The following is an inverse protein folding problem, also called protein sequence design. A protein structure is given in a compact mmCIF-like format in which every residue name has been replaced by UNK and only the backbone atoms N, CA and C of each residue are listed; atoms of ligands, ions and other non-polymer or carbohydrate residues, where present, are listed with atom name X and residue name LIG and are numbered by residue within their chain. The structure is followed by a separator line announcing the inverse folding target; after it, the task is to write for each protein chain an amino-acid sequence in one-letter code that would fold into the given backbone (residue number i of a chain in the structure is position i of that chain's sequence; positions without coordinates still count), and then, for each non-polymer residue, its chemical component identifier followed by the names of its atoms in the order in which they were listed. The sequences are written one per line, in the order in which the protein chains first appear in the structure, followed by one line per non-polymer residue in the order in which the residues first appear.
data_IF_161071204970
#
_entry.id   IF_161071204970
#
_cell.length_a   1.000
_cell.length_b   1.000
_cell.length_c   1.000
_cell.angle_alpha   90.00
_cell.angle_beta   90.00
_cell.angle_gamma   90.00
#
_symmetry.space_group_name_H-M   'P 1'
#
loop_
_entity.id
_entity.type
_entity.pdbx_description
1 polymer ?
#
# COMPACT_ATOMS: atom_id res chain seq x y z
N UNK A 1 -20.03 -38.19 -56.90
CA UNK A 1 -18.86 -37.82 -56.52
C UNK A 1 -18.91 -36.23 -54.97
N UNK A 2 -18.13 -36.99 -53.57
CA UNK A 2 -18.45 -35.61 -52.75
C UNK A 2 -16.94 -34.75 -52.92
N UNK A 3 -18.21 -33.19 -52.85
CA UNK A 3 -16.97 -32.49 -52.83
C UNK A 3 -16.18 -32.55 -51.34
N UNK A 4 -15.06 -32.94 -50.94
CA UNK A 4 -14.40 -32.28 -49.42
C UNK A 4 -13.89 -30.74 -49.28
N UNK A 5 -14.55 -29.96 -48.64
CA UNK A 5 -14.50 -28.27 -48.34
C UNK A 5 -13.17 -28.81 -47.51
N UNK A 6 -11.66 -28.58 -47.79
CA UNK A 6 -10.82 -28.62 -46.34
C UNK A 6 -10.66 -26.91 -45.73
N UNK A 7 -11.79 -27.05 -44.62
CA UNK A 7 -11.30 -25.49 -43.53
C UNK A 7 -9.46 -25.74 -43.49
N UNK A 8 -8.89 -24.52 -43.89
CA UNK A 8 -7.57 -24.51 -43.19
C UNK A 8 -7.94 -23.04 -42.28
N UNK A 9 -7.75 -23.43 -41.00
CA UNK A 9 -8.00 -22.74 -39.66
C UNK A 9 -6.58 -22.18 -39.58
N UNK A 10 -6.90 -20.41 -39.76
CA UNK A 10 -6.08 -19.75 -39.59
C UNK A 10 -5.45 -19.62 -38.04
N UNK A 11 -4.58 -19.81 -37.93
CA UNK A 11 -3.96 -19.64 -36.48
C UNK A 11 -3.11 -18.33 -36.48
N UNK A 12 -4.16 -17.16 -36.25
CA UNK A 12 -3.66 -16.12 -35.48
C UNK A 12 -2.81 -16.20 -34.38
N UNK A 13 -1.31 -15.96 -34.83
CA UNK A 13 -0.10 -15.88 -33.51
C UNK A 13 -0.85 -14.39 -32.95
N UNK A 14 -1.25 -14.06 -31.94
CA UNK A 14 -1.44 -12.86 -31.49
C UNK A 14 -0.18 -12.59 -30.99
N UNK A 15 0.94 -11.58 -31.13
CA UNK A 15 2.45 -10.64 -30.58
C UNK A 15 1.83 -10.79 -29.51
N UNK A 16 2.92 -11.85 -28.71
CA UNK A 16 2.75 -11.63 -27.44
C UNK A 16 3.83 -10.12 -26.63
N UNK A 17 2.98 -9.80 -26.41
CA UNK A 17 3.49 -7.99 -25.60
C UNK A 17 3.93 -8.14 -24.98
N UNK A 18 5.69 -8.08 -24.75
CA UNK A 18 6.28 -8.40 -23.90
C UNK A 18 6.06 -6.52 -22.64
N UNK A 19 5.51 -7.85 -21.71
CA UNK A 19 5.30 -6.90 -20.38
C UNK A 19 6.72 -6.47 -19.25
N UNK A 20 7.64 -6.62 -19.98
CA UNK A 20 8.98 -6.31 -18.91
C UNK A 20 9.53 -5.45 -18.16
N UNK A 21 8.57 -4.70 -17.63
CA UNK A 21 8.69 -3.70 -16.76
C UNK A 21 7.24 -3.28 -16.47
N UNK A 22 6.50 -3.50 -16.23
CA UNK A 22 5.07 -3.71 -15.68
C UNK A 22 4.89 -5.14 -15.71
N UNK A 23 3.99 -5.77 -14.63
CA UNK A 23 3.63 -7.17 -14.38
C UNK A 23 1.99 -7.47 -15.14
N UNK A 24 2.00 -8.37 -15.87
CA UNK A 24 1.04 -8.93 -16.33
C UNK A 24 -0.11 -8.71 -14.98
N UNK A 25 -1.82 -8.71 -15.81
CA UNK A 25 -2.67 -8.60 -14.71
C UNK A 25 -3.14 -10.43 -14.40
N UNK A 26 -2.48 -11.30 -15.10
CA UNK A 26 -2.43 -12.88 -15.00
C UNK A 26 -1.58 -13.08 -13.97
N UNK A 27 0.23 -12.54 -14.49
CA UNK A 27 1.29 -12.71 -13.73
C UNK A 27 0.66 -12.02 -12.01
N UNK A 28 0.34 -10.84 -11.94
CA UNK A 28 -0.35 -10.57 -11.04
C UNK A 28 -1.45 -11.22 -10.09
N UNK A 29 -2.56 -11.86 -10.73
CA UNK A 29 -3.69 -12.53 -10.04
C UNK A 29 -2.84 -14.09 -9.93
N UNK A 30 -1.77 -14.88 -10.61
CA UNK A 30 -1.01 -15.88 -10.02
C UNK A 30 -0.50 -15.62 -8.69
N UNK A 31 0.05 -14.50 -8.53
CA UNK A 31 0.90 -14.33 -7.19
C UNK A 31 0.26 -14.07 -5.98
N UNK A 32 -1.29 -13.39 -6.34
CA UNK A 32 -2.08 -12.98 -5.32
C UNK A 32 -3.17 -14.06 -5.12
N UNK A 33 -3.00 -15.40 -5.55
CA UNK A 33 -4.27 -16.37 -5.10
C UNK A 33 -4.95 -16.01 -4.36
N UNK A 34 -5.00 -15.59 -3.18
CA UNK A 34 -5.89 -15.29 -2.08
C UNK A 34 -6.94 -14.12 -2.09
N UNK A 35 -6.72 -13.46 -3.09
CA UNK A 35 -8.06 -12.25 -3.65
C UNK A 35 -8.71 -12.65 -4.38
N UNK A 36 -9.96 -13.13 -3.78
CA UNK A 36 -10.97 -13.29 -4.19
C UNK A 36 -12.08 -11.99 -4.93
N UNK A 37 -11.56 -10.80 -4.67
CA UNK A 37 -12.77 -9.74 -5.14
C UNK A 37 -12.05 -9.27 -6.28
N UNK A 38 -12.88 -7.68 -6.26
CA UNK A 38 -12.77 -7.31 -7.81
C UNK A 38 -11.16 -6.82 -7.96
N UNK A 39 -10.90 -6.66 -8.96
CA UNK A 39 -9.67 -5.73 -9.30
C UNK A 39 -9.16 -4.91 -10.21
N UNK A 40 -8.06 -3.52 -9.77
CA UNK A 40 -8.02 -2.16 -11.22
C UNK A 40 -7.93 -2.96 -12.15
N UNK A 41 -8.35 -2.27 -13.09
CA UNK A 41 -7.78 -2.62 -14.65
C UNK A 41 -6.23 -2.45 -15.12
N UNK A 42 -5.48 -2.23 -13.95
CA UNK A 42 -3.99 -2.68 -13.87
C UNK A 42 -3.95 -4.56 -13.54
N UNK A 43 -4.90 -4.86 -12.88
CA UNK A 43 -4.45 -6.40 -11.99
C UNK A 43 -4.70 -6.16 -10.87
N UNK A 44 -4.42 -5.17 -10.26
CA UNK A 44 -3.91 -5.13 -8.54
C UNK A 44 -5.36 -5.36 -7.76
N UNK A 45 -5.38 -6.15 -6.78
CA UNK A 45 -6.06 -6.09 -5.66
C UNK A 45 -7.27 -5.02 -5.31
N UNK A 46 -8.82 -4.83 -5.89
CA UNK A 46 -9.29 -3.20 -5.14
C UNK A 46 -9.63 -3.69 -3.91
N UNK A 47 -8.79 -3.40 -2.66
CA UNK A 47 -9.59 -3.45 -1.86
C UNK A 47 -10.65 -1.74 -1.56
N UNK A 48 -11.67 -2.11 -1.41
CA UNK A 48 -12.94 -1.28 -0.90
C UNK A 48 -12.56 0.03 0.00
N UNK A 49 -12.73 0.70 -0.49
CA UNK A 49 -12.72 2.35 0.02
C UNK A 49 -13.20 2.44 1.49
N UNK A 50 -14.23 1.97 1.83
CA UNK A 50 -14.64 1.21 3.42
C UNK A 50 -13.98 0.47 4.12
N UNK A 51 -13.34 -0.88 3.46
CA UNK A 51 -11.62 -0.77 4.05
C UNK A 51 -10.87 -0.18 4.86
N UNK A 52 -10.53 0.52 3.22
CA UNK A 52 -9.79 1.74 3.55
C UNK A 52 -9.84 3.05 4.49
N UNK A 53 -11.05 3.47 4.99
CA UNK A 53 -11.57 4.38 5.49
C UNK A 53 -11.30 3.76 7.17
N UNK A 54 -11.71 2.54 7.24
CA UNK A 54 -11.96 2.11 8.63
C UNK A 54 -10.46 1.61 8.98
N UNK A 55 -9.25 1.29 7.75
CA UNK A 55 -8.39 0.86 8.54
C UNK A 55 -7.55 2.15 8.78
N UNK A 56 -8.09 3.23 8.66
CA UNK A 56 -7.21 4.30 9.24
C UNK A 56 -7.71 4.45 10.75
N UNK A 57 -8.42 3.62 11.49
CA UNK A 57 -8.32 3.75 13.04
C UNK A 57 -7.25 2.35 13.79
N UNK A 58 -6.86 1.72 12.40
CA UNK A 58 -6.08 0.37 12.68
C UNK A 58 -5.12 0.73 13.68
N UNK A 59 -4.10 0.62 14.79
CA UNK A 59 -2.63 0.44 14.78
C UNK A 59 -1.94 -0.31 14.42
N UNK A 60 -0.34 -0.12 14.61
CA UNK A 60 0.17 -0.93 14.14
C UNK A 60 0.55 -2.46 14.30
N UNK A 61 0.59 -2.35 15.80
CA UNK A 61 0.18 -3.45 16.63
C UNK A 61 -0.52 -4.25 16.42
N UNK A 62 -1.98 -4.07 16.06
CA UNK A 62 -3.47 -4.86 15.57
C UNK A 62 -2.95 -5.75 13.86
N UNK A 63 -2.43 -4.31 13.18
CA UNK A 63 -2.17 -5.16 12.07
C UNK A 63 -0.74 -5.51 11.99
N UNK A 64 0.02 -5.81 12.53
CA UNK A 64 1.15 -6.39 12.83
C UNK A 64 0.63 -7.77 13.39
N UNK A 65 -0.20 -8.06 14.29
CA UNK A 65 -0.80 -9.09 15.22
C UNK A 65 -1.67 -10.23 14.01
N UNK A 66 -2.42 -9.51 13.84
CA UNK A 66 -3.28 -10.13 12.13
C UNK A 66 -2.20 -10.84 11.29
N UNK A 67 -1.52 -10.07 10.91
CA UNK A 67 -1.03 -10.41 9.98
C UNK A 67 0.36 -11.08 9.96
N UNK A 68 1.08 -11.48 11.24
CA UNK A 68 1.72 -12.51 12.02
C UNK A 68 1.03 -14.00 12.11
N UNK A 69 -0.43 -13.94 12.91
CA UNK A 69 -0.73 -14.59 12.93
C UNK A 69 -1.64 -15.75 11.70
N UNK A 70 -1.51 -14.43 10.47
CA UNK A 70 -1.61 -15.57 9.05
C UNK A 70 -0.17 -16.13 8.65
N UNK A 71 1.08 -15.71 9.11
CA UNK A 71 2.36 -16.38 8.88
C UNK A 71 2.96 -15.16 7.73
N UNK A 72 2.61 -14.01 7.70
CA UNK A 72 2.98 -12.85 7.84
C UNK A 72 3.92 -12.09 8.14
N UNK A 73 5.72 -12.80 8.50
CA UNK A 73 6.10 -12.47 9.28
C UNK A 73 7.02 -11.30 9.54
N UNK A 74 7.10 -10.40 8.28
CA UNK A 74 7.80 -9.17 7.29
C UNK A 74 7.43 -8.15 7.74
N UNK A 75 6.09 -8.29 7.53
CA UNK A 75 5.30 -6.74 7.13
C UNK A 75 5.90 -5.57 7.12
N UNK A 76 6.22 -4.94 8.08
CA UNK A 76 6.66 -3.89 8.84
C UNK A 76 7.88 -3.44 8.73
N UNK A 77 7.91 -2.10 8.90
CA UNK A 77 9.50 -1.22 8.33
C UNK A 77 8.97 -0.03 9.14
N UNK A 78 10.40 0.32 9.83
CA UNK A 78 10.25 1.28 10.92
C UNK A 78 11.48 2.57 10.13
N UNK A 79 12.09 3.29 11.60
CA UNK A 79 12.58 4.72 11.60
C UNK A 79 12.30 5.42 9.83
N UNK A 80 11.35 5.60 9.62
CA UNK A 80 10.93 6.86 8.94
C UNK A 80 10.73 8.49 9.22
N UNK A 81 11.35 8.99 8.15
CA UNK A 81 11.02 10.30 8.42
C UNK A 81 9.71 10.87 7.81
N UNK A 82 8.73 12.36 8.13
CA UNK A 82 7.52 12.28 7.81
C UNK A 82 7.77 13.69 7.71
N UNK A 83 6.73 14.22 6.65
CA UNK A 83 6.35 15.58 6.46
C UNK A 83 5.40 15.62 7.47
N UNK A 84 4.22 15.22 7.64
CA UNK A 84 3.38 15.71 8.61
C UNK A 84 3.03 14.49 9.30
N UNK A 85 3.38 14.14 10.75
CA UNK A 85 3.73 13.04 11.69
C UNK A 85 2.62 12.76 12.24
N UNK A 86 1.10 13.71 12.06
CA UNK A 86 -0.03 13.57 12.54
C UNK A 86 -0.77 12.72 11.47
N UNK A 87 -0.20 12.32 10.38
CA UNK A 87 -0.99 12.07 9.37
C UNK A 87 -0.72 10.32 9.21
N UNK A 88 -1.65 9.81 9.29
CA UNK A 88 -2.04 8.28 9.10
C UNK A 88 -2.20 8.13 7.10
N UNK A 89 -1.35 7.34 6.81
CA UNK A 89 -1.34 6.76 5.49
C UNK A 89 -1.90 5.96 5.31
N UNK A 90 -3.24 5.72 4.40
CA UNK A 90 -4.07 4.20 3.94
C UNK A 90 -4.20 4.17 2.83
N UNK A 91 -3.65 3.31 1.97
CA UNK A 91 -3.97 2.84 0.45
C UNK A 91 -3.95 1.64 -0.04
N UNK A 92 -3.66 1.60 -1.72
CA UNK A 92 -3.78 0.55 -2.07
C UNK A 92 -2.37 1.07 -2.86
N UNK A 93 -1.28 -0.20 -2.63
CA UNK A 93 -0.04 0.19 -3.08
C UNK A 93 -0.21 0.19 -4.76
N UNK A 94 0.70 1.41 -5.55
CA UNK A 94 1.07 1.33 -6.47
C UNK A 94 2.60 1.07 -6.24
N UNK A 95 3.49 -0.07 -6.62
CA UNK A 95 4.59 0.13 -6.58
C UNK A 95 5.61 0.58 -7.65
N UNK A 96 6.60 1.10 -7.23
CA UNK A 96 7.74 1.23 -8.20
C UNK A 96 9.44 1.20 -7.91
N UNK A 97 10.02 0.15 -8.82
CA UNK A 97 11.11 -0.12 -8.02
C UNK A 97 12.22 0.28 -8.79
N UNK A 98 13.08 1.39 -8.05
CA UNK A 98 14.74 1.39 -9.76
C UNK A 98 15.84 0.68 -8.63
N UNK A 99 16.74 0.46 -9.80
CA UNK A 99 17.86 0.13 -9.58
C UNK A 99 18.88 1.03 -9.80
N UNK A 100 20.56 0.87 -9.56
CA UNK A 100 21.17 1.63 -10.18
C UNK A 100 21.17 2.06 -11.72
N UNK A 101 21.58 2.83 -12.20
CA UNK A 101 21.56 3.47 -13.52
C UNK A 101 22.15 2.65 -14.44
N UNK A 102 21.52 1.61 -15.00
CA UNK A 102 22.01 1.13 -16.45
C UNK A 102 21.63 1.57 -17.93
N UNK A 103 22.58 2.45 -18.65
CA UNK A 103 22.25 2.94 -19.79
C UNK A 103 21.58 1.76 -21.04
N UNK A 104 22.41 0.46 -20.69
CA UNK A 104 21.79 -0.48 -21.82
C UNK A 104 20.06 -1.01 -22.09
N UNK A 105 20.11 -1.28 -20.67
CA UNK A 105 18.43 -1.54 -20.33
C UNK A 105 17.29 -0.07 -19.94
N UNK A 106 17.83 1.04 -19.65
CA UNK A 106 17.13 2.16 -19.63
C UNK A 106 16.70 2.48 -20.96
N UNK A 107 17.61 2.64 -21.81
CA UNK A 107 17.75 3.11 -23.21
C UNK A 107 16.20 1.60 -23.75
N UNK A 108 16.48 0.42 -23.53
CA UNK A 108 15.39 -0.51 -23.58
C UNK A 108 13.96 0.23 -23.28
N UNK A 109 14.22 0.59 -21.94
CA UNK A 109 12.64 0.77 -21.64
C UNK A 109 12.23 1.85 -21.81
N UNK A 110 13.18 2.99 -21.74
CA UNK A 110 12.43 4.31 -22.85
C UNK A 110 11.85 4.03 -24.25
N UNK A 111 12.37 3.29 -25.33
CA UNK A 111 12.18 2.50 -26.72
C UNK A 111 10.52 2.13 -26.13
N UNK A 112 10.66 1.15 -25.42
CA UNK A 112 9.54 0.24 -25.45
C UNK A 112 8.33 1.49 -24.95
N UNK A 113 8.72 2.17 -23.87
CA UNK A 113 7.95 3.34 -23.27
C UNK A 113 7.23 4.43 -24.44
N UNK A 114 7.96 4.68 -25.07
CA UNK A 114 7.84 5.53 -26.29
C UNK A 114 6.54 4.51 -27.09
N UNK A 115 6.94 3.15 -27.20
CA UNK A 115 5.51 2.25 -28.47
C UNK A 115 4.84 2.17 -27.63
N UNK A 116 4.81 2.45 -26.06
CA UNK A 116 3.34 2.25 -25.34
C UNK A 116 2.48 3.44 -24.84
N UNK A 117 2.99 4.02 -25.41
CA UNK A 117 2.57 6.24 -25.77
C UNK A 117 2.54 6.52 -24.09
N UNK A 118 3.66 5.98 -23.24
CA UNK A 118 4.12 6.56 -21.94
C UNK A 118 4.71 8.24 -22.86
N UNK A 119 5.03 9.06 -21.49
CA UNK A 119 5.58 10.54 -21.73
C UNK A 119 6.75 10.65 -21.41
N UNK A 120 7.74 11.17 -22.23
CA UNK A 120 9.53 11.82 -21.39
C UNK A 120 9.36 10.33 -20.45
N UNK A 121 10.28 11.04 -19.03
CA UNK A 121 11.12 10.22 -18.16
C UNK A 121 10.17 8.95 -17.54
N UNK A 122 10.79 8.09 -17.78
CA UNK A 122 10.47 6.74 -16.63
C UNK A 122 10.04 7.33 -15.08
N UNK A 123 10.96 7.80 -14.48
CA UNK A 123 9.66 7.98 -13.29
C UNK A 123 8.88 8.73 -12.61
N UNK A 124 8.66 9.51 -14.01
CA UNK A 124 7.03 10.06 -13.54
C UNK A 124 5.67 8.58 -14.30
N UNK A 125 5.98 8.18 -14.86
CA UNK A 125 5.07 6.94 -15.32
C UNK A 125 4.53 6.37 -14.22
N UNK A 126 4.48 5.70 -13.47
CA UNK A 126 4.17 5.79 -11.84
C UNK A 126 3.26 6.33 -11.14
N UNK A 127 3.45 7.85 -11.59
CA UNK A 127 2.56 8.87 -10.91
C UNK A 127 1.56 8.98 -11.40
N UNK A 128 1.91 8.82 -13.21
CA UNK A 128 0.89 9.04 -13.79
C UNK A 128 -1.05 7.71 -13.67
N UNK A 129 -0.36 6.88 -13.16
CA UNK A 129 -1.49 5.50 -12.92
C UNK A 129 -2.07 5.57 -12.08
N UNK A 130 -1.31 6.81 -10.92
CA UNK A 130 -2.07 6.76 -9.69
C UNK A 130 -3.57 6.66 -10.07
N UNK A 131 -4.20 5.43 -9.34
CA UNK A 131 -5.88 6.33 -8.83
C UNK A 131 -6.10 6.78 -7.74
N UNK A 132 -7.08 7.17 -7.30
CA UNK A 132 -8.23 7.72 -6.29
C UNK A 132 -7.58 6.98 -4.63
N UNK A 133 -6.95 6.95 -3.94
CA UNK A 133 -6.96 6.12 -2.72
C UNK A 133 -5.96 5.00 -3.03
N UNK A 134 -4.83 5.36 -4.14
CA UNK A 134 -3.66 4.82 -4.23
C UNK A 134 -2.36 5.43 -3.48
N UNK A 135 -1.37 4.72 -2.86
CA UNK A 135 -0.34 5.08 -2.02
C UNK A 135 0.72 4.66 -3.00
N UNK A 136 1.51 5.61 -3.49
CA UNK A 136 3.07 5.63 -4.35
C UNK A 136 3.98 4.92 -3.27
N UNK A 137 4.37 4.31 -3.75
CA UNK A 137 5.10 3.18 -2.92
C UNK A 137 6.80 2.58 -3.71
N UNK A 138 7.84 3.24 -3.55
CA UNK A 138 9.32 3.23 -3.95
C UNK A 138 9.89 2.64 -3.34
N UNK A 139 10.71 1.35 -3.87
CA UNK A 139 12.28 1.21 -3.60
C UNK A 139 13.26 1.97 -4.36
N UNK A 140 13.94 2.89 -3.99
CA UNK A 140 14.88 3.55 -4.36
C UNK A 140 16.29 3.13 -4.03
N UNK A 141 16.28 1.88 -3.63
CA UNK A 141 17.48 1.34 -3.82
C UNK A 141 18.24 2.00 -2.77
N UNK A 142 18.34 2.97 -1.92
CA UNK A 142 18.98 3.89 -1.42
C UNK A 142 20.34 5.14 -1.88
N UNK A 143 19.70 5.15 -2.95
CA UNK A 143 20.60 6.26 -3.84
C UNK A 143 20.27 7.48 -3.14
N UNK A 144 21.27 8.19 -2.24
CA UNK A 144 20.32 9.45 -1.61
C UNK A 144 21.21 10.52 -2.21
N UNK A 145 22.60 10.73 -2.76
CA UNK A 145 23.14 11.99 -3.13
C UNK A 145 22.98 11.53 -5.06
N UNK A 146 22.58 12.84 -5.56
CA UNK A 146 21.86 12.96 -6.90
C UNK A 146 20.52 11.87 -6.92
N UNK A 147 20.09 11.00 -6.03
CA UNK A 147 18.55 10.42 -5.59
C UNK A 147 17.62 10.42 -6.27
N UNK A 148 17.11 11.91 -5.49
CA UNK A 148 15.57 12.03 -5.02
C UNK A 148 15.41 12.33 -6.72
N UNK A 149 14.01 11.36 -6.33
CA UNK A 149 12.87 11.52 -8.18
C UNK A 149 11.55 12.22 -7.73
N UNK A 150 11.32 12.48 -6.04
CA UNK A 150 10.41 13.26 -5.99
C UNK A 150 10.70 14.26 -5.28
N UNK A 151 10.38 15.68 -5.69
CA UNK A 151 10.05 17.27 -5.38
C UNK A 151 8.79 17.71 -4.97
N UNK A 152 9.08 18.98 -5.09
CA UNK A 152 7.50 19.46 -4.66
C UNK A 152 6.42 18.77 -6.03
N UNK A 153 6.75 19.17 -7.96
CA UNK A 153 6.11 19.00 -8.56
C UNK A 153 5.62 17.66 -8.66
N UNK A 154 6.42 16.95 -8.28
CA UNK A 154 5.62 15.70 -8.27
C UNK A 154 5.29 15.24 -7.43
N UNK A 155 5.08 16.22 -5.76
CA UNK A 155 4.30 15.40 -5.04
C UNK A 155 2.91 16.40 -5.36
N UNK A 156 3.09 17.23 -5.53
CA UNK A 156 1.88 17.77 -6.26
C UNK A 156 1.35 16.68 -7.64
N UNK A 157 1.57 16.03 -8.27
CA UNK A 157 0.74 15.19 -9.22
C UNK A 157 0.59 13.86 -8.85
N UNK A 158 1.25 13.62 -7.37
CA UNK A 158 1.07 12.18 -6.48
C UNK A 158 -0.62 12.89 -6.10
N UNK A 159 -0.60 13.90 -5.02
CA UNK A 159 -1.64 14.67 -4.24
C UNK A 159 -2.78 14.21 -5.71
N UNK A 160 -2.80 15.58 -6.62
CA UNK A 160 -3.46 15.93 -7.24
C UNK A 160 -4.17 14.67 -8.31
N UNK A 161 -3.84 13.33 -8.61
CA UNK A 161 -4.28 11.88 -9.09
C UNK A 161 -4.43 10.92 -7.83
N UNK A 162 -4.13 10.69 -6.67
CA UNK A 162 -4.27 9.69 -6.02
C UNK A 162 -4.91 10.73 -4.73
N UNK A 163 -5.00 11.89 -4.53
CA UNK A 163 -5.82 12.35 -3.00
C UNK A 163 -5.01 11.80 -2.12
N UNK A 164 -3.66 11.21 -1.69
CA UNK A 164 -3.11 10.81 -1.12
C UNK A 164 -1.71 10.81 -0.93
N UNK A 165 -0.81 10.27 -0.38
CA UNK A 165 0.19 10.35 -0.10
C UNK A 165 1.50 8.97 -1.13
N UNK A 166 2.70 8.87 -0.08
CA UNK A 166 3.64 8.01 -0.36
C UNK A 166 4.56 7.91 0.23
N UNK A 167 4.87 6.45 0.04
CA UNK A 167 6.41 5.57 0.87
C UNK A 167 7.30 5.71 -0.22
N UNK A 168 8.47 6.47 0.21
CA UNK A 168 9.83 6.60 -0.13
C UNK A 168 11.02 5.39 0.36
N UNK A 169 11.39 4.58 0.00
CA UNK A 169 12.66 3.68 -0.15
C UNK A 169 13.84 4.59 -0.07
N UNK A 170 14.02 5.67 0.45
CA UNK A 170 15.60 6.36 -0.79
C UNK A 170 15.39 8.00 0.06
N UNK A 171 15.67 9.16 -0.96
CA UNK A 171 15.90 10.43 -0.41
C UNK A 171 14.79 11.31 -1.07
N UNK A 172 14.56 12.05 -0.95
CA UNK A 172 13.27 13.30 -1.10
C UNK A 172 13.76 14.14 -1.17
N UNK A 173 13.73 15.38 -1.89
CA UNK A 173 13.43 17.14 -1.83
C UNK A 173 12.61 17.87 -1.53
N UNK A 174 12.43 19.36 -1.78
CA UNK A 174 11.96 19.94 -1.34
C UNK A 174 10.43 20.02 -0.56
N UNK A 175 11.05 19.46 0.50
CA UNK A 175 10.06 19.24 1.57
C UNK A 175 9.41 20.25 2.60
N UNK A 176 9.83 21.30 2.10
CA UNK A 176 9.22 22.68 2.71
C UNK A 176 8.15 22.57 1.80
N UNK A 177 8.18 22.91 0.12
CA UNK A 177 6.63 22.28 -0.86
C UNK A 177 5.77 21.83 -0.17
N UNK A 178 6.15 20.53 0.54
CA UNK A 178 5.54 19.50 0.48
C UNK A 178 4.35 19.58 1.90
N UNK A 179 5.41 20.55 2.75
CA UNK A 179 4.94 21.09 3.93
C UNK A 179 3.58 21.85 3.70
N UNK A 180 3.22 22.14 2.67
CA UNK A 180 2.04 23.22 2.19
C UNK A 180 0.97 22.93 1.64
N UNK A 181 1.07 21.11 1.68
CA UNK A 181 0.33 20.47 1.50
C UNK A 181 -0.47 19.82 2.27
N UNK A 182 -1.74 20.58 2.43
CA UNK A 182 -3.05 19.74 3.64
C UNK A 182 -3.29 18.28 3.01
N UNK A 183 -3.25 17.45 4.27
CA UNK A 183 -3.45 15.99 4.13
C UNK A 183 -2.83 15.01 3.13
N UNK A 184 -1.63 15.86 2.64
CA UNK A 184 -0.43 14.75 2.26
C UNK A 184 0.71 13.93 2.94
N UNK A 185 0.44 12.98 3.29
CA UNK A 185 0.95 12.42 4.38
C UNK A 185 2.00 11.37 3.46
N UNK A 186 3.40 11.82 4.35
CA UNK A 186 4.60 11.27 3.36
C UNK A 186 5.42 10.81 4.16
N UNK A 187 6.18 9.69 3.99
CA UNK A 187 6.55 8.50 4.66
C UNK A 187 8.03 8.72 3.75
N UNK A 188 9.65 8.91 4.17
CA UNK A 188 10.41 8.61 3.25
C UNK A 188 11.80 8.51 4.29
N UNK A 189 13.34 8.09 3.81
CA UNK A 189 14.39 7.01 4.25
C UNK A 189 15.27 8.96 4.87
N UNK A 190 15.25 9.40 3.78
CA UNK A 190 16.74 10.41 3.68
C UNK A 190 16.40 11.40 3.20
N UNK A 191 16.71 12.80 3.42
CA UNK A 191 16.72 14.26 2.55
C UNK A 191 18.10 14.46 1.76
N UNK A 192 18.14 14.89 0.92
CA UNK A 192 19.16 15.11 0.05
C UNK A 192 18.35 16.52 -0.77
N UNK A 193 19.60 17.76 -1.15
CA UNK A 193 19.10 18.42 -2.09
C UNK A 193 19.29 18.70 -3.98
N UNK A 194 19.89 17.82 -3.55
CA UNK A 194 20.23 17.01 -5.15
C UNK A 194 19.05 16.52 -5.73
N UNK A 195 18.90 16.33 -7.06
CA UNK A 195 17.85 15.63 -7.92
C UNK A 195 18.12 14.59 -9.07
N UNK A 196 17.50 13.71 -9.42
CA UNK A 196 17.36 12.37 -10.29
C UNK A 196 17.83 13.34 -11.45
N UNK A 197 18.78 12.13 -11.93
CA UNK A 197 19.44 12.09 -13.37
C UNK A 197 19.00 11.22 -14.22
N UNK A 198 17.53 11.26 -14.23
CA UNK A 198 17.07 9.97 -15.39
C UNK A 198 16.90 9.80 -16.95
N UNK A 199 17.83 10.78 -17.64
CA UNK A 199 18.08 11.12 -18.80
C UNK A 199 18.99 10.62 -19.58
N UNK A 200 19.00 9.93 -20.53
CA UNK A 200 20.33 9.55 -21.89
C UNK A 200 19.49 10.42 -23.38
N UNK A 201 19.62 12.06 -22.92
CA UNK A 201 19.07 12.50 -23.90
C UNK A 201 20.40 13.37 -25.36
N UNK A 202 19.76 13.36 -26.51
CA UNK A 202 21.62 13.66 -27.59
C UNK A 202 21.77 14.74 -26.92
N UNK A 203 21.56 15.77 -26.15
CA UNK A 203 22.27 16.85 -26.32
C UNK A 203 22.87 16.55 -24.37
N UNK A 204 22.61 15.50 -23.66
CA UNK A 204 23.57 15.35 -22.38
C UNK A 204 25.10 14.91 -22.60
N UNK A 205 25.59 15.95 -22.15
CA UNK A 205 27.32 15.94 -22.65
C UNK A 205 27.88 15.30 -21.65
N UNK A 206 27.46 14.87 -20.84
CA UNK A 206 27.67 13.48 -20.16
C UNK A 206 26.38 12.78 -19.35
N UNK A 207 26.32 11.16 -20.11
CA UNK A 207 25.52 10.84 -19.45
C UNK A 207 25.45 10.32 -17.61
N UNK A 208 25.09 10.83 -17.38
CA UNK A 208 24.63 10.84 -15.48
C UNK A 208 24.00 10.23 -15.05
N UNK A 209 23.35 8.86 -15.70
CA UNK A 209 22.25 8.30 -15.41
C UNK A 209 22.39 7.42 -14.38
N UNK A 210 21.85 7.78 -12.85
CA UNK A 210 21.75 7.58 -11.79
C UNK A 210 20.55 6.20 -11.21
N UNK A 211 19.61 6.16 -11.96
CA UNK A 211 18.60 5.34 -11.70
C UNK A 211 17.93 4.66 -12.81
N UNK A 212 17.49 3.51 -12.93
CA UNK A 212 17.07 3.30 -13.93
C UNK A 212 15.58 2.30 -12.96
N UNK A 213 14.27 2.84 -13.45
CA UNK A 213 12.93 2.58 -13.18
C UNK A 213 12.87 1.01 -13.85
N UNK A 214 12.50 0.05 -13.47
CA UNK A 214 13.03 -1.48 -13.95
C UNK A 214 11.47 -2.24 -13.55
N UNK A 215 10.62 -1.78 -12.50
CA UNK A 215 9.59 -1.87 -12.39
C UNK A 215 8.28 -1.15 -11.99
N UNK A 216 7.32 -1.16 -12.47
CA UNK A 216 6.04 -0.51 -12.23
C UNK A 216 4.89 -1.77 -11.61
N UNK A 217 4.25 -1.69 -10.97
CA UNK A 217 3.40 -2.78 -10.48
C UNK A 217 4.27 -4.30 -10.39
N UNK A 218 4.81 -4.22 -9.82
CA UNK A 218 5.83 -5.71 -9.58
C UNK A 218 6.26 -5.53 -8.19
N UNK A 219 6.51 -7.14 -7.34
CA UNK A 219 7.07 -6.82 -6.58
C UNK A 219 7.82 -6.39 -5.92
N UNK A 220 7.87 -5.65 -4.73
CA UNK A 220 9.22 -4.88 -4.05
C UNK A 220 9.45 -5.16 -2.60
N UNK A 221 10.79 -4.27 -2.47
CA UNK A 221 11.38 -4.50 -1.21
C UNK A 221 11.14 -3.33 -0.37
N UNK A 222 10.56 -3.08 0.71
CA UNK A 222 10.85 -1.70 1.66
C UNK A 222 11.35 -2.17 2.75
N UNK A 223 12.47 -1.43 2.94
CA UNK A 223 13.53 -2.07 4.16
C UNK A 223 12.94 -4.10 4.30
N UNK A 224 12.72 -4.27 5.25
CA UNK A 224 12.08 -5.88 5.39
C UNK A 224 11.17 -6.31 4.78
N UNK A 225 10.10 -5.52 4.50
CA UNK A 225 8.95 -6.21 3.95
C UNK A 225 9.06 -6.66 2.56
N UNK A 226 8.27 -7.28 1.91
CA UNK A 226 7.97 -7.69 1.20
C UNK A 226 6.29 -7.19 0.41
N UNK A 227 6.56 -5.83 -0.78
CA UNK A 227 5.35 -5.51 -0.71
C UNK A 227 4.64 -5.80 -2.14
N UNK A 228 3.52 -6.23 -2.63
CA UNK A 228 2.92 -6.59 -3.53
C UNK A 228 2.31 -5.61 -3.92
N UNK A 229 1.36 -4.75 -5.55
CA UNK A 229 0.81 -4.40 -6.06
C UNK A 229 -0.99 -4.41 -5.57
N UNK A 230 -1.14 -3.44 -4.83
CA UNK A 230 -2.45 -3.51 -4.37
C UNK A 230 -3.02 -4.05 -3.01
N UNK A 231 -1.35 -4.45 -1.86
CA UNK A 231 -1.43 -4.57 -0.94
C UNK A 231 -1.89 -3.06 0.16
N UNK A 232 -2.60 -3.19 1.17
CA UNK A 232 -3.20 -2.09 2.12
C UNK A 232 -1.60 -1.58 2.48
N UNK A 233 -1.51 -0.22 2.04
CA UNK A 233 -0.68 0.23 3.23
C UNK A 233 -1.24 0.80 4.13
N UNK A 234 -0.40 0.72 5.76
CA UNK A 234 -0.80 1.98 6.92
C UNK A 234 0.45 2.26 7.36
N UNK A 235 0.55 3.45 6.63
CA UNK A 235 1.79 4.51 8.27
C UNK A 235 1.23 5.61 9.35
N UNK A 236 1.65 5.14 9.85
CA UNK A 236 1.63 6.25 11.23
C UNK A 236 2.78 5.93 12.08
N UNK A 237 2.65 6.99 13.08
CA UNK A 237 3.77 6.95 14.32
C UNK A 237 5.04 6.05 13.77
N UNK A 238 5.70 6.99 12.69
CA UNK A 238 6.94 6.65 12.17
C UNK A 238 7.48 5.08 11.62
N UNK A 239 6.18 4.23 11.45
CA UNK A 239 6.37 2.96 11.20
C UNK A 239 5.00 2.25 9.92
N UNK A 240 5.61 1.84 9.06
CA UNK A 240 4.96 1.41 7.76
C UNK A 240 4.38 -0.19 8.15
N UNK A 241 3.68 -0.04 8.01
CA UNK A 241 3.15 -1.72 7.79
C UNK A 241 2.25 -1.99 6.10
N UNK A 242 2.79 -3.29 5.53
CA UNK A 242 2.03 -3.60 4.23
C UNK A 242 1.30 -4.56 4.63
N UNK A 243 -0.22 -4.85 4.67
CA UNK A 243 -1.06 -5.73 5.03
C UNK A 243 -1.33 -6.48 3.23
N UNK A 244 -1.21 -7.86 3.62
CA UNK A 244 -1.63 -8.67 2.15
C UNK A 244 -3.16 -8.14 2.04
N UNK A 245 -3.51 -7.72 0.91
CA UNK A 245 -5.27 -7.20 0.30
C UNK A 245 -5.60 -8.63 0.41
N UNK A 246 -6.11 -9.98 0.59
CA UNK A 246 -6.61 -10.68 0.86
C UNK A 246 -7.29 -10.20 2.79
N UNK A 247 -5.81 -9.93 3.48
CA UNK A 247 -5.93 -9.75 5.05
C UNK A 247 -6.94 -8.53 5.54
N UNK A 248 -7.01 -7.56 4.45
CA UNK A 248 -7.30 -6.25 4.40
C UNK A 248 -8.49 -6.02 5.37
N UNK A 249 -9.87 -6.68 5.37
CA UNK A 249 -11.22 -6.92 5.78
C UNK A 249 -10.86 -7.42 7.78
N UNK A 250 -9.91 -9.06 7.68
CA UNK A 250 -9.51 -9.14 8.85
C UNK A 250 -8.83 -8.45 9.97
N UNK A 251 -7.90 -7.46 9.57
CA UNK A 251 -7.09 -6.35 10.04
C UNK A 251 -8.23 -5.51 10.27
N UNK A 252 -9.33 -4.92 10.10
CA UNK A 252 -10.00 -3.46 10.21
C UNK A 252 -11.16 -4.39 11.34
N UNK A 253 -11.25 -5.46 11.30
CA UNK A 253 -12.51 -5.98 11.96
C UNK A 253 -12.06 -6.78 13.52
N UNK A 254 -10.80 -7.22 13.19
CA UNK A 254 -10.09 -7.48 14.60
C UNK A 254 -9.43 -6.71 15.20
N UNK A 255 -9.39 -5.32 14.93
CA UNK A 255 -9.25 -3.97 15.42
C UNK A 255 -10.13 -3.25 16.15
N UNK A 256 -11.43 -3.77 15.36
CA UNK A 256 -12.49 -3.13 15.52
C UNK A 256 -12.78 -3.54 17.60
N UNK A 257 -12.95 -5.15 17.08
CA UNK A 257 -13.23 -5.93 18.23
C UNK A 257 -11.93 -5.10 19.60
N UNK A 258 -10.81 -5.35 19.12
CA UNK A 258 -9.90 -5.13 20.18
C UNK A 258 -9.99 -3.80 20.78
N UNK A 259 -10.69 -2.53 19.88
CA UNK A 259 -10.31 -1.36 20.58
C UNK A 259 -12.07 -1.20 21.41
N UNK A 260 -13.30 -2.07 20.68
CA UNK A 260 -14.36 -1.89 21.73
C UNK A 260 -13.95 -2.81 23.46
N UNK A 261 -13.06 -3.89 22.82
CA UNK A 261 -12.54 -4.68 24.16
C UNK A 261 -11.52 -3.55 25.34
N UNK A 262 -11.05 -2.89 25.11
CA UNK A 262 -9.97 -1.90 25.37
C UNK A 262 -11.29 -0.73 25.73
N UNK A 263 -11.86 -0.25 25.51
CA UNK A 263 -12.76 0.96 25.85
C UNK A 263 -13.46 0.03 27.01
N UNK A 264 -13.70 -0.76 26.90
CA UNK A 264 -14.79 -1.76 27.89
C UNK A 264 -13.89 -1.77 29.03
N UNK A 265 -12.71 -2.50 28.85
CA UNK A 265 -11.86 -2.89 30.16
C UNK A 265 -11.17 -1.19 30.65
N UNK A 266 -11.04 -0.39 30.09
CA UNK A 266 -10.81 1.03 30.29
C UNK A 266 -11.92 1.71 31.56
N UNK A 267 -13.19 1.52 30.76
CA UNK A 267 -14.47 2.14 31.37
C UNK A 267 -14.55 1.08 33.05
N UNK A 268 -14.77 -0.40 32.91
CA UNK A 268 -14.55 -1.26 33.91
C UNK A 268 -13.71 -1.17 35.35
N UNK A 269 -12.40 -0.75 34.58
CA UNK A 269 -11.20 -0.33 35.36
C UNK A 269 -11.23 1.01 36.26
N UNK A 270 -11.96 2.20 35.61
CA UNK A 270 -12.66 3.34 36.41
C UNK A 270 -13.09 3.26 36.88
N UNK A 271 -14.25 2.36 37.17
CA UNK A 271 -15.01 2.05 37.68
C UNK A 271 -14.71 0.99 39.30
N UNK A 272 -13.86 0.78 39.08
CA UNK A 272 -13.07 -0.30 39.85
C UNK A 272 -14.18 -1.47 39.83
N UNK A 273 -14.50 -2.18 38.65
CA UNK A 273 -15.60 -3.44 39.24
C UNK A 273 -14.21 -4.42 38.88
N UNK A 274 -13.32 -4.43 37.86
CA UNK A 274 -12.44 -5.59 37.97
C UNK A 274 -10.88 -4.76 37.59
N UNK A 275 -9.95 -5.47 38.03
CA UNK A 275 -8.64 -5.22 38.64
C UNK A 275 -7.81 -5.26 36.98
N UNK A 276 -6.70 -4.90 37.09
CA UNK A 276 -6.09 -4.88 35.73
C UNK A 276 -5.59 -6.52 35.60
N UNK A 277 -5.41 -7.38 36.22
CA UNK A 277 -4.98 -8.41 35.95
C UNK A 277 -6.56 -8.96 35.35
N UNK A 278 -7.15 -9.14 35.81
CA UNK A 278 -8.67 -9.49 35.07
C UNK A 278 -8.70 -8.98 33.73
N UNK A 279 -8.27 -7.98 33.43
CA UNK A 279 -8.20 -7.48 32.10
C UNK A 279 -7.50 -7.52 31.05
N UNK A 280 -6.42 -7.70 31.54
CA UNK A 280 -5.68 -7.88 31.01
C UNK A 280 -4.68 -9.52 30.51
N UNK A 281 -5.95 -10.59 30.62
CA UNK A 281 -5.66 -11.93 30.58
C UNK A 281 -6.83 -12.04 29.53
N UNK A 282 -7.02 -13.56 29.08
CA UNK A 282 -8.34 -14.02 28.60
C UNK A 282 -9.47 -14.12 30.00
N UNK A 283 -10.66 -13.08 29.50
CA UNK A 283 -11.55 -13.14 30.05
C UNK A 283 -12.52 -14.42 30.77
N UNK A 284 -12.39 -14.25 31.83
CA UNK A 284 -13.40 -14.95 32.16
C UNK A 284 -15.27 -15.17 31.84
N UNK A 285 -15.82 -16.06 31.61
CA UNK A 285 -17.30 -15.84 31.35
C UNK A 285 -18.41 -14.92 32.07
N UNK A 286 -17.75 -14.56 32.94
CA UNK A 286 -18.52 -13.71 33.90
C UNK A 286 -18.32 -12.14 33.16
N UNK A 287 -17.02 -11.65 32.85
CA UNK A 287 -16.62 -10.26 32.00
C UNK A 287 -16.74 -10.55 30.62
N UNK A 288 -17.02 -11.62 29.94
CA UNK A 288 -17.78 -11.86 28.46
C UNK A 288 -19.09 -11.35 28.26
N UNK A 289 -19.93 -12.15 29.50
CA UNK A 289 -20.96 -11.84 29.47
C UNK A 289 -21.59 -10.22 29.78
N UNK A 290 -20.56 -9.03 30.72
CA UNK A 290 -20.73 -7.93 30.83
C UNK A 290 -20.17 -7.09 29.76
N UNK A 291 -19.22 -7.72 29.16
CA UNK A 291 -18.69 -6.90 27.70
C UNK A 291 -19.63 -6.98 26.70
N UNK A 292 -20.61 -7.91 26.80
CA UNK A 292 -21.69 -8.49 25.73
C UNK A 292 -22.69 -7.41 25.92
N UNK A 293 -23.13 -7.14 27.04
CA UNK A 293 -24.30 -6.11 28.13
C UNK A 293 -23.62 -4.76 27.33
N UNK A 294 -22.67 -4.36 27.97
CA UNK A 294 -22.01 -3.31 27.53
C UNK A 294 -22.08 -2.59 26.28
N UNK A 295 -21.77 -4.07 25.44
CA UNK A 295 -21.83 -3.23 23.76
C UNK A 295 -23.16 -3.31 23.61
N UNK A 296 -24.62 -3.38 23.66
CA UNK A 296 -25.80 -3.59 23.93
C UNK A 296 -26.16 -2.13 24.25
N UNK A 297 -25.44 -1.84 25.24
CA UNK A 297 -26.15 -0.47 26.18
C UNK A 297 -25.34 0.56 25.59
N UNK A 298 -24.29 0.32 25.06
CA UNK A 298 -23.28 1.46 23.99
C UNK A 298 -23.73 1.52 22.88
N UNK A 299 -24.56 1.01 22.38
CA UNK A 299 -24.33 0.43 21.03
C UNK A 299 -24.40 1.83 19.93
N UNK A 300 -25.47 2.83 20.26
CA UNK A 300 -25.45 4.32 19.36
C UNK A 300 -24.45 5.26 19.42
N UNK A 301 -23.21 4.95 20.77
CA UNK A 301 -22.17 5.60 20.83
C UNK A 301 -20.81 5.07 20.64
N UNK A 302 -20.71 3.80 20.62
CA UNK A 302 -19.31 3.19 19.70
C UNK A 302 -18.73 3.58 18.68
N UNK A 303 -17.44 3.32 18.46
CA UNK A 303 -16.69 3.63 17.16
C UNK A 303 -17.01 2.85 16.26
N UNK A 304 -17.95 1.96 16.08
CA UNK A 304 -18.63 0.94 14.72
C UNK A 304 -19.68 1.38 14.72
N UNK A 305 -19.85 0.52 13.55
CA UNK A 305 -21.70 0.58 13.17
C UNK A 305 -22.40 -0.06 14.17
N UNK A 306 -23.91 -0.01 14.19
CA UNK A 306 -24.77 -0.33 15.31
C UNK A 306 -24.84 -1.93 14.35
N UNK A 307 -24.78 -2.32 13.24
CA UNK A 307 -24.59 -3.27 12.54
C UNK A 307 -23.72 -4.33 13.13
N UNK A 308 -22.44 -3.76 12.92
CA UNK A 308 -21.08 -4.42 13.46
C UNK A 308 -21.60 -4.43 14.98
N UNK A 309 -21.64 -3.70 15.62
CA UNK A 309 -22.55 -4.35 17.11
C UNK A 309 -23.00 -5.92 17.27
N UNK A 310 -23.99 -5.70 16.52
CA UNK A 310 -24.94 -6.98 16.68
C UNK A 310 -24.30 -7.77 15.56
N UNK A 311 -23.71 -8.16 14.45
CA UNK A 311 -22.69 -8.92 14.35
C UNK A 311 -21.56 -10.11 15.62
N UNK A 312 -20.89 -8.88 16.21
CA UNK A 312 -20.15 -9.33 17.16
C UNK A 312 -21.42 -10.21 18.35
N UNK A 313 -22.35 -9.54 18.71
CA UNK A 313 -22.79 -10.18 20.02
C UNK A 313 -23.69 -11.28 19.20
N UNK A 314 -23.71 -11.75 17.96
CA UNK A 314 -23.85 -12.80 17.20
C UNK A 314 -23.32 -14.31 17.59
N UNK A 315 -22.03 -13.45 17.29
CA UNK A 315 -20.30 -15.05 16.74
C UNK A 315 -20.08 -15.20 18.19
N UNK A 316 -20.03 -14.53 19.08
CA UNK A 316 -19.54 -15.15 20.80
C UNK A 316 -18.26 -15.53 20.87
N UNK A 317 -17.59 -15.25 19.68
CA UNK A 317 -16.14 -15.60 19.32
C UNK A 317 -15.14 -14.61 19.47
N UNK A 318 -14.63 -13.80 20.41
CA UNK A 318 -13.68 -13.01 20.54
C UNK A 318 -12.57 -12.87 21.50
#
# INVERSE_FOLDING_TARGET
MKTLIKFWGLLAMLPLMLQGQQMSKEELAYLTPEWKGERLADGRPKVSDDILKRMKSVTLEEAWATCRGAGFNYQYEGNWMQVHPEGVLVGRALTATFIPGRPDIHKAIQEKGKKDGRILSPNAWPIDMLQPGDVYVVDHHGAEIDGPTVGDNLANSILGRSGNGFIYDGPIRDVNGMKEMADFTVYFKTYHPSHHFGSLGPNDRVPRLNTTLIGINTPTRIGTATVMPGDVVLARDGGVIFIPAHLAQQVVESSEIVRLRDMFGHARLREKKYTAGQIDTRWSDEIEKDFSQWLKDNKMKLPVSPERVEELLKTRTW
#
